data_IF_756891846530
#
_entry.id   IF_756891846530
#
_cell.length_a   1.000
_cell.length_b   1.000
_cell.length_c   1.000
_cell.angle_alpha   90.00
_cell.angle_beta   90.00
_cell.angle_gamma   90.00
#
_symmetry.space_group_name_H-M   'P 1'
#
loop_
_entity.id
_entity.type
_entity.pdbx_description
1 polymer ?
#
# COMPACT_ATOMS: atom_id res chain seq x y z
N UNK A 1 0.53 8.05 -17.24
CA UNK A 1 -0.62 6.58 -17.80
C UNK A 1 0.42 5.55 -18.24
N UNK A 2 1.76 5.79 -18.71
CA UNK A 2 2.96 4.81 -19.49
C UNK A 2 2.99 4.10 -18.12
N UNK A 3 3.40 4.58 -17.22
CA UNK A 3 4.23 4.02 -15.92
C UNK A 3 2.98 3.05 -14.82
N UNK A 4 2.03 3.38 -14.75
CA UNK A 4 0.78 2.49 -14.29
C UNK A 4 0.83 1.37 -15.27
N UNK A 5 0.16 1.68 -16.41
CA UNK A 5 0.15 0.78 -17.40
C UNK A 5 0.97 -0.79 -17.57
N UNK A 6 2.38 -0.18 -17.48
CA UNK A 6 3.67 -1.06 -17.65
C UNK A 6 3.68 -1.93 -16.12
N UNK A 7 3.40 -1.00 -15.36
CA UNK A 7 3.10 -1.88 -13.59
C UNK A 7 2.02 -3.04 -13.67
N UNK A 8 1.23 -2.27 -13.96
CA UNK A 8 -0.30 -3.73 -14.06
C UNK A 8 -0.16 -4.82 -15.12
N UNK A 9 0.44 -4.17 -15.91
CA UNK A 9 0.66 -5.41 -16.87
C UNK A 9 2.18 -6.58 -16.76
N UNK A 10 3.16 -6.27 -15.98
CA UNK A 10 3.89 -6.95 -15.35
C UNK A 10 3.29 -7.83 -14.17
N UNK A 11 2.74 -7.08 -13.23
CA UNK A 11 1.90 -7.85 -12.41
C UNK A 11 1.31 -8.88 -12.76
N UNK A 12 0.34 -8.77 -13.96
CA UNK A 12 -0.51 -9.85 -14.52
C UNK A 12 0.28 -10.73 -14.99
N UNK A 13 1.38 -10.45 -15.80
CA UNK A 13 1.82 -11.87 -16.38
C UNK A 13 2.60 -12.36 -15.55
N UNK A 14 3.16 -11.74 -14.81
CA UNK A 14 3.78 -12.64 -13.27
C UNK A 14 2.95 -13.42 -13.13
N UNK A 15 1.59 -12.55 -12.12
CA UNK A 15 0.80 -13.53 -11.48
C UNK A 15 0.14 -14.92 -12.67
N UNK A 16 -0.24 -14.70 -13.90
CA UNK A 16 -0.69 -15.58 -14.55
C UNK A 16 0.37 -16.54 -14.81
N UNK A 17 1.90 -16.60 -15.05
CA UNK A 17 2.77 -17.49 -14.82
C UNK A 17 3.19 -17.99 -14.09
N UNK A 18 2.59 -17.78 -12.63
CA UNK A 18 2.72 -18.24 -11.50
C UNK A 18 1.41 -19.22 -10.96
N UNK A 19 0.20 -18.75 -11.73
CA UNK A 19 -0.63 -19.74 -11.27
C UNK A 19 -0.69 -20.61 -12.41
N UNK A 20 -0.19 -20.81 -13.27
CA UNK A 20 0.46 -22.09 -14.44
C UNK A 20 1.40 -22.65 -14.00
N UNK A 21 1.80 -22.60 -13.68
CA UNK A 21 2.91 -23.26 -12.55
C UNK A 21 2.65 -24.23 -11.50
N UNK A 22 1.77 -23.52 -10.52
CA UNK A 22 0.82 -24.43 -9.65
C UNK A 22 -0.08 -25.16 -10.35
N UNK A 23 -0.52 -24.78 -11.36
CA UNK A 23 -1.25 -26.34 -11.69
C UNK A 23 -2.93 -26.22 -11.10
N UNK A 24 -3.38 -25.14 -10.75
CA UNK A 24 -4.76 -24.85 -9.82
C UNK A 24 -5.72 -24.49 -10.31
N UNK A 25 -5.14 -24.19 -12.03
CA UNK A 25 -6.39 -23.65 -12.95
C UNK A 25 -7.78 -24.21 -12.49
N UNK A 26 -8.10 -25.46 -12.40
CA UNK A 26 -9.44 -26.16 -12.43
C UNK A 26 -9.82 -26.09 -11.05
N UNK A 27 -9.22 -25.88 -10.19
CA UNK A 27 -9.69 -25.70 -8.46
C UNK A 27 -10.09 -25.06 -8.58
N UNK A 28 -9.47 -23.25 -8.85
CA UNK A 28 -10.55 -21.93 -8.57
C UNK A 28 -11.15 -22.19 -9.22
N UNK A 29 -11.68 -22.78 -10.65
CA UNK A 29 -13.15 -22.74 -11.37
C UNK A 29 -13.71 -23.18 -10.49
N UNK A 30 -13.53 -24.59 -10.35
CA UNK A 30 -14.67 -25.03 -9.07
C UNK A 30 -14.97 -24.80 -7.91
N UNK A 31 -14.37 -23.87 -7.39
CA UNK A 31 -14.59 -23.16 -6.25
C UNK A 31 -15.35 -21.62 -6.39
N UNK A 32 -15.44 -21.09 -8.00
CA UNK A 32 -16.19 -19.74 -8.56
C UNK A 32 -17.54 -20.62 -8.69
N UNK A 33 -17.86 -21.67 -9.06
CA UNK A 33 -19.05 -22.04 -9.65
C UNK A 33 -19.90 -22.53 -8.43
N UNK A 34 -19.47 -22.74 -6.95
CA UNK A 34 -19.45 -23.04 -6.00
C UNK A 34 -20.57 -21.85 -5.07
N UNK A 35 -19.34 -20.75 -5.07
CA UNK A 35 -19.19 -19.55 -4.33
C UNK A 35 -19.80 -18.22 -4.84
N UNK A 36 -20.85 -17.72 -5.43
CA UNK A 36 -20.92 -16.57 -6.10
C UNK A 36 -20.87 -14.97 -5.74
N UNK A 37 -21.18 -15.39 -3.91
CA UNK A 37 -20.77 -14.55 -3.25
C UNK A 37 -19.72 -13.93 -2.97
N UNK A 38 -18.39 -14.86 -3.56
CA UNK A 38 -16.71 -14.52 -3.70
C UNK A 38 -16.48 -13.58 -4.81
N UNK A 39 -17.70 -14.32 -5.70
CA UNK A 39 -17.26 -13.40 -7.55
C UNK A 39 -17.94 -11.70 -6.88
N UNK A 40 -18.82 -11.65 -6.15
CA UNK A 40 -19.08 -10.42 -6.44
C UNK A 40 -18.48 -9.62 -5.05
N UNK A 41 -18.04 -10.00 -4.06
CA UNK A 41 -16.75 -9.60 -2.83
C UNK A 41 -15.38 -9.13 -4.11
N UNK A 42 -14.97 -9.87 -4.65
CA UNK A 42 -13.70 -9.96 -5.98
C UNK A 42 -13.86 -8.81 -6.95
N UNK A 43 -15.29 -8.81 -7.20
CA UNK A 43 -15.47 -7.36 -8.25
C UNK A 43 -15.30 -6.13 -7.52
N UNK A 44 -15.98 -6.44 -6.40
CA UNK A 44 -16.47 -5.30 -5.65
C UNK A 44 -14.72 -4.01 -5.51
N UNK A 45 -14.08 -5.37 -4.92
CA UNK A 45 -12.87 -5.05 -4.23
C UNK A 45 -11.75 -5.00 -5.46
N UNK A 46 -12.16 -5.45 -6.89
CA UNK A 46 -11.19 -4.95 -7.97
C UNK A 46 -11.41 -4.17 -8.37
N UNK A 47 -12.68 -3.56 -8.85
CA UNK A 47 -13.44 -1.96 -8.90
C UNK A 47 -13.09 -1.07 -7.68
N UNK A 48 -12.93 -1.14 -6.53
CA UNK A 48 -12.16 -0.13 -5.75
C UNK A 48 -10.82 0.04 -5.50
N UNK A 49 -9.98 -0.76 -6.19
CA UNK A 49 -8.49 -1.57 -6.68
C UNK A 49 -8.41 -0.71 -7.55
N UNK A 50 -8.96 -0.37 -8.78
CA UNK A 50 -9.17 0.21 -9.92
C UNK A 50 -8.90 1.70 -9.43
N UNK A 51 -10.27 2.21 -9.03
CA UNK A 51 -10.41 3.30 -8.44
C UNK A 51 -9.22 3.91 -7.28
N UNK A 52 -8.92 3.29 -6.70
CA UNK A 52 -7.76 3.54 -6.05
C UNK A 52 -6.41 4.13 -6.35
N UNK A 53 -5.70 3.12 -7.14
CA UNK A 53 -4.69 3.22 -8.20
C UNK A 53 -5.03 4.30 -9.05
N UNK A 54 -6.29 4.85 -9.84
CA UNK A 54 -6.78 6.05 -10.84
C UNK A 54 -6.06 7.31 -9.25
N UNK A 55 -7.16 7.02 -8.23
CA UNK A 55 -6.86 8.52 -7.29
C UNK A 55 -5.05 8.67 -7.00
N UNK A 56 -4.21 7.40 -6.68
CA UNK A 56 -3.40 7.70 -6.54
C UNK A 56 -2.33 8.51 -7.29
N UNK A 57 -3.19 8.14 -8.95
CA UNK A 57 -2.03 8.56 -9.93
C UNK A 57 -2.37 10.11 -10.28
N UNK A 58 -3.59 10.45 -10.11
CA UNK A 58 -3.94 11.56 -10.15
C UNK A 58 -3.54 12.77 -8.96
N UNK A 59 -3.58 12.13 -7.80
CA UNK A 59 -2.84 12.64 -6.33
C UNK A 59 -1.35 12.71 -6.43
N UNK A 60 -0.43 11.82 -7.57
CA UNK A 60 0.85 12.32 -7.61
C UNK A 60 1.08 13.11 -8.51
N UNK A 61 0.17 13.18 -9.71
CA UNK A 61 0.16 14.23 -10.72
C UNK A 61 -0.16 15.87 -10.19
N UNK A 62 -0.87 16.01 -9.37
CA UNK A 62 -0.92 16.79 -8.56
C UNK A 62 -0.09 17.72 -7.32
N UNK A 63 0.34 16.84 -6.81
CA UNK A 63 0.96 16.96 -5.52
C UNK A 63 2.53 16.42 -5.05
N UNK A 64 2.97 15.64 -6.26
CA UNK A 64 3.98 14.92 -6.38
C UNK A 64 4.30 13.31 -5.86
N UNK A 65 4.79 12.65 -5.55
CA UNK A 65 4.88 11.27 -4.93
C UNK A 65 5.34 11.40 -3.62
N UNK A 66 5.64 12.27 -3.08
CA UNK A 66 5.34 12.21 -1.23
C UNK A 66 4.47 12.40 -0.77
N UNK A 67 3.25 13.46 -1.50
CA UNK A 67 1.76 13.00 -0.76
C UNK A 67 1.56 11.34 -0.83
N UNK A 68 1.98 10.63 -1.85
CA UNK A 68 1.47 9.29 -1.92
C UNK A 68 1.88 9.02 -1.02
N UNK A 69 3.52 9.01 -0.60
CA UNK A 69 3.72 7.86 0.33
C UNK A 69 3.55 8.38 1.93
N UNK A 70 3.40 9.96 2.01
CA UNK A 70 3.13 10.07 3.15
C UNK A 70 0.93 9.21 3.49
N UNK A 71 -0.07 9.30 2.26
CA UNK A 71 -1.24 8.80 2.76
C UNK A 71 -0.83 7.04 3.00
N UNK A 72 -0.31 6.21 2.35
CA UNK A 72 0.56 5.20 2.72
C UNK A 72 1.25 4.99 3.97
N UNK A 73 1.64 5.93 4.43
CA UNK A 73 1.90 5.82 6.07
C UNK A 73 1.21 6.55 7.01
N UNK A 74 0.04 7.36 6.92
CA UNK A 74 -0.78 7.58 8.04
C UNK A 74 -1.84 6.04 7.73
N UNK A 75 -2.25 5.56 6.69
CA UNK A 75 -3.23 4.42 6.49
C UNK A 75 -2.35 3.06 7.64
N UNK A 76 -1.30 2.95 7.34
CA UNK A 76 -0.73 1.86 8.15
C UNK A 76 -0.49 2.46 9.57
N UNK A 77 0.26 3.71 9.57
CA UNK A 77 0.03 4.24 11.26
C UNK A 77 -1.37 3.89 11.65
N UNK A 78 -2.92 4.00 11.33
CA UNK A 78 -4.26 4.29 11.85
C UNK A 78 -4.39 2.87 12.01
N UNK A 79 -3.89 1.69 11.42
CA UNK A 79 -4.15 0.33 11.31
C UNK A 79 -3.41 -0.26 12.80
N UNK A 80 -2.42 0.39 13.14
CA UNK A 80 -1.43 -0.29 13.94
C UNK A 80 -2.06 0.75 15.46
N UNK A 81 -2.37 1.99 15.54
CA UNK A 81 -3.40 2.33 16.36
C UNK A 81 -4.63 1.92 16.89
N UNK A 82 -5.68 1.54 15.90
CA UNK A 82 -6.66 0.42 15.98
C UNK A 82 -5.99 -0.90 16.64
N UNK A 83 -5.46 -1.48 15.79
CA UNK A 83 -5.01 -2.48 16.89
C UNK A 83 -4.41 -2.53 18.27
N UNK A 84 -3.56 -1.73 18.22
CA UNK A 84 -3.48 -1.52 19.93
C UNK A 84 -4.88 -1.23 20.75
N UNK A 85 -5.68 -0.60 20.53
CA UNK A 85 -6.98 0.00 21.11
C UNK A 85 -7.55 -1.41 21.40
N UNK A 86 -7.59 -2.44 20.21
CA UNK A 86 -8.08 -3.89 20.24
C UNK A 86 -7.97 -4.76 21.05
N UNK A 87 -6.62 -4.54 21.27
CA UNK A 87 -6.14 -5.66 22.51
C UNK A 87 -6.07 -5.90 23.66
N UNK A 88 -6.89 -5.48 24.55
CA UNK A 88 -7.30 -4.63 25.54
C UNK A 88 -7.94 -5.60 26.47
N UNK A 89 -6.65 -7.28 26.22
CA UNK A 89 -6.90 -8.12 27.42
C UNK A 89 -5.54 -8.08 28.01
N UNK A 90 -5.48 -8.45 29.47
CA UNK A 90 -4.14 -8.02 30.45
C UNK A 90 -2.60 -8.19 30.07
N UNK A 91 -2.23 -6.93 29.81
CA UNK A 91 -1.30 -6.34 29.15
C UNK A 91 -0.17 -6.42 29.71
N UNK A 92 1.12 -7.56 29.59
CA UNK A 92 2.28 -7.85 29.65
C UNK A 92 2.89 -6.82 29.13
N UNK A 93 4.11 -6.44 30.25
CA UNK A 93 4.93 -4.94 29.69
C UNK A 93 5.55 -5.16 28.84
N UNK A 94 5.45 -6.04 28.03
CA UNK A 94 6.19 -6.49 26.83
C UNK A 94 5.27 -5.77 25.18
N UNK A 95 3.62 -5.72 25.22
CA UNK A 95 2.66 -4.63 24.82
C UNK A 95 3.03 -3.26 24.91
N UNK A 96 3.52 -2.87 26.26
CA UNK A 96 3.43 -1.55 26.27
C UNK A 96 5.06 -0.68 25.72
N UNK A 97 5.84 -1.66 25.55
CA UNK A 97 7.17 -1.56 24.89
C UNK A 97 6.64 -1.47 23.59
N UNK A 98 5.92 -2.24 22.85
CA UNK A 98 5.70 -2.64 21.42
C UNK A 98 4.70 -0.75 20.83
N UNK A 99 4.14 -0.62 22.01
CA UNK A 99 3.26 0.73 21.38
C UNK A 99 3.85 2.20 21.74
N UNK A 100 5.29 1.92 22.94
CA UNK A 100 5.89 2.84 22.96
C UNK A 100 7.00 3.24 21.03
N UNK A 101 7.63 1.74 20.95
CA UNK A 101 8.28 1.89 19.34
C UNK A 101 7.50 2.20 18.50
N UNK A 102 5.72 1.86 18.68
CA UNK A 102 5.56 2.05 17.20
C UNK A 102 5.42 3.39 17.29
N UNK A 103 4.80 4.47 18.09
CA UNK A 103 5.06 5.62 18.33
C UNK A 103 5.88 6.45 17.93
N UNK A 104 7.24 6.19 18.58
CA UNK A 104 8.46 6.33 17.82
C UNK A 104 8.93 6.47 16.05
N UNK A 105 8.59 4.78 16.22
CA UNK A 105 7.97 4.92 14.29
C UNK A 105 7.58 5.51 13.64
N UNK A 106 6.37 5.60 14.09
CA UNK A 106 5.74 6.96 13.28
C UNK A 106 6.56 8.64 13.31
N UNK A 107 6.50 8.81 14.71
CA UNK A 107 6.98 10.33 14.84
C UNK A 107 8.12 10.68 14.24
N UNK A 108 8.90 9.69 14.13
CA UNK A 108 10.14 9.74 13.42
C UNK A 108 10.19 10.06 11.91
N UNK A 109 9.22 9.09 11.23
CA UNK A 109 8.36 8.89 9.63
C UNK A 109 8.11 10.44 9.39
N UNK A 110 6.54 10.56 10.00
CA UNK A 110 6.48 11.69 9.88
C UNK A 110 7.52 13.48 9.74
N UNK A 111 8.40 13.23 11.09
CA UNK A 111 9.17 14.46 11.29
C UNK A 111 10.31 14.23 9.74
N UNK A 112 11.07 13.13 9.27
CA UNK A 112 11.38 12.67 8.45
C UNK A 112 10.90 13.12 6.97
N UNK A 113 9.58 12.29 6.78
CA UNK A 113 8.99 12.55 5.72
C UNK A 113 8.51 14.43 5.58
N UNK A 114 8.30 15.46 7.02
CA UNK A 114 8.18 16.77 6.37
C UNK A 114 9.53 17.42 6.30
N UNK A 115 10.11 16.85 6.89
CA UNK A 115 11.91 17.68 6.81
C UNK A 115 12.53 17.34 5.36
N UNK A 116 11.86 16.58 4.86
CA UNK A 116 12.22 15.94 3.57
C UNK A 116 12.15 16.64 2.12
N UNK A 117 10.76 17.46 2.74
CA UNK A 117 10.20 18.37 1.95
C UNK A 117 10.75 19.91 1.95
N UNK A 118 11.31 20.24 3.63
CA UNK A 118 11.92 21.33 3.52
C UNK A 118 12.99 21.72 2.99
N UNK A 119 14.04 20.54 2.78
CA UNK A 119 15.77 20.35 2.56
C UNK A 119 15.63 20.15 1.07
N UNK A 120 14.58 20.12 0.54
CA UNK A 120 14.33 20.14 -1.29
C UNK A 120 14.24 21.57 -1.68
N UNK A 121 14.94 22.67 -0.97
CA UNK A 121 15.20 23.48 -1.73
C UNK A 121 16.55 23.40 -2.58
N UNK A 122 16.32 24.37 -4.06
CA UNK A 122 16.65 24.15 -5.60
C UNK A 122 18.49 23.47 -4.96
N UNK A 123 18.80 22.56 -5.15
CA UNK A 123 20.29 22.31 -5.03
C UNK A 123 20.36 20.30 -5.63
N UNK A 124 19.64 19.85 -6.60
CA UNK A 124 19.21 18.92 -7.52
C UNK A 124 19.41 19.08 -9.26
N UNK A 125 19.79 20.18 -9.17
CA UNK A 125 19.56 20.63 -11.02
C UNK A 125 21.41 20.58 -11.39
N UNK A 126 22.22 20.13 -10.78
CA UNK A 126 23.52 20.00 -10.94
C UNK A 126 24.22 18.34 -11.10
N UNK A 127 23.58 17.44 -10.91
CA UNK A 127 24.35 16.53 -11.33
C UNK A 127 23.58 15.36 -12.09
N UNK A 128 23.07 15.58 -13.29
CA UNK A 128 22.93 14.78 -14.43
C UNK A 128 23.05 15.45 -15.89
N UNK A 129 24.63 16.13 -16.22
CA UNK A 129 25.13 16.47 -17.08
C UNK A 129 26.21 15.25 -17.60
N UNK A 130 25.85 14.42 -18.23
CA UNK A 130 26.66 13.65 -18.90
C UNK A 130 25.96 12.52 -19.51
#
# INVERSE_FOLDING_TARGET
MQMVFSNSLLSSLLTTVSLYQVGSFSKTLAFIKKYPEFLTDCIVLSVSSACGQLFIFKTIYNFGPIVFTIIMTIRQGLSIIISCIRYHHPVTALAAFGIAFVFISLFVRFYCGYRMKFKRGPNHAATFKV
#
